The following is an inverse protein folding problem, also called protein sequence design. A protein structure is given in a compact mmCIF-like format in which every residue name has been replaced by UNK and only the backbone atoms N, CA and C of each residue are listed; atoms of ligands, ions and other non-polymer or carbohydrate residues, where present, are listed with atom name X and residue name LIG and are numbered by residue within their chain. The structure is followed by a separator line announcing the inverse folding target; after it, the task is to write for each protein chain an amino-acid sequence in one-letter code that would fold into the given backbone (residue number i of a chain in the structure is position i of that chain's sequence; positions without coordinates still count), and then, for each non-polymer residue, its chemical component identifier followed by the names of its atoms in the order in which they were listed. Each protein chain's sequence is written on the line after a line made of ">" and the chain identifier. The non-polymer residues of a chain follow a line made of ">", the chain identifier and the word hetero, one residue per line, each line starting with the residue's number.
data_IF_702472115251
#
_entry.id   IF_702472115251
#
_cell.length_a   1.000
_cell.length_b   1.000
_cell.length_c   1.000
_cell.angle_alpha   90.00
_cell.angle_beta   90.00
_cell.angle_gamma   90.00
#
_symmetry.space_group_name_H-M   'P 1'
#
loop_
_entity.id
_entity.type
_entity.pdbx_description
1 polymer ?
#
# COMPACT_ATOMS: atom_id res chain seq x y z
N UNK A 1 0.52 -16.72 -5.07
CA UNK A 1 1.25 -16.13 -3.91
C UNK A 1 1.51 -14.68 -4.59
N UNK A 2 1.09 -13.86 -3.44
CA UNK A 2 1.05 -12.49 -4.02
C UNK A 2 2.62 -11.66 -3.30
N UNK A 3 3.41 -10.72 -3.83
CA UNK A 3 4.47 -10.80 -3.81
C UNK A 3 4.55 -9.11 -3.47
N UNK A 4 5.24 -8.62 -2.34
CA UNK A 4 5.45 -7.19 -2.31
C UNK A 4 6.57 -6.46 -3.62
N UNK A 5 6.51 -7.05 -4.89
CA UNK A 5 7.63 -7.23 -5.71
C UNK A 5 7.55 -5.30 -6.47
N UNK A 6 8.06 -4.71 -6.16
CA UNK A 6 8.32 -3.62 -7.22
C UNK A 6 7.83 -3.99 -8.44
N UNK A 7 6.22 -3.04 -9.39
CA UNK A 7 5.94 -3.80 -10.55
C UNK A 7 7.19 -2.86 -11.57
N UNK A 8 7.52 -3.49 -12.84
CA UNK A 8 8.43 -3.49 -13.85
C UNK A 8 8.43 -1.74 -13.89
N UNK A 9 7.38 -1.36 -14.66
CA UNK A 9 7.02 0.18 -15.01
C UNK A 9 7.26 1.09 -13.85
N UNK A 10 7.41 0.72 -12.97
CA UNK A 10 7.56 1.62 -11.34
C UNK A 10 9.28 1.71 -11.02
N UNK A 11 9.90 0.76 -11.45
CA UNK A 11 11.21 -0.12 -11.11
C UNK A 11 12.23 1.47 -11.09
N UNK A 12 12.52 1.93 -12.14
CA UNK A 12 13.19 3.07 -12.71
C UNK A 12 13.38 4.03 -11.45
N UNK A 13 11.76 4.06 -11.40
CA UNK A 13 11.51 5.90 -10.21
C UNK A 13 11.96 5.03 -8.59
N UNK A 14 12.00 3.99 -8.32
CA UNK A 14 11.46 3.33 -6.74
C UNK A 14 12.82 2.76 -6.44
N UNK A 15 13.67 1.90 -7.56
CA UNK A 15 14.60 1.01 -7.44
C UNK A 15 15.98 2.05 -6.44
N UNK A 16 16.38 2.95 -7.04
CA UNK A 16 16.84 3.78 -6.65
C UNK A 16 17.43 4.22 -5.34
N UNK A 17 15.81 4.29 -4.64
CA UNK A 17 14.86 4.86 -3.34
C UNK A 17 14.97 3.68 -2.58
N UNK A 18 15.41 2.56 -3.18
CA UNK A 18 15.13 1.16 -1.99
C UNK A 18 16.55 0.79 -1.76
N UNK A 19 17.53 1.13 -2.92
CA UNK A 19 19.12 1.25 -2.79
C UNK A 19 19.90 1.93 -1.13
N UNK A 20 19.15 2.80 -0.67
CA UNK A 20 18.92 3.95 0.22
C UNK A 20 18.95 3.17 1.42
N UNK A 21 20.42 3.79 2.13
CA UNK A 21 20.19 3.32 3.63
C UNK A 21 19.20 3.15 4.42
N UNK A 22 18.19 4.19 4.34
CA UNK A 22 17.19 4.42 5.05
C UNK A 22 15.91 3.44 4.95
N UNK A 23 16.03 3.16 3.61
CA UNK A 23 14.94 2.23 3.47
C UNK A 23 15.17 0.91 3.38
N UNK A 24 16.53 0.48 3.80
CA UNK A 24 16.71 -0.72 4.22
C UNK A 24 17.04 -1.13 5.83
N UNK A 25 16.92 0.13 6.10
CA UNK A 25 16.59 0.12 7.63
C UNK A 25 14.72 0.13 8.02
N UNK A 26 14.14 0.83 7.36
CA UNK A 26 12.88 0.46 7.05
C UNK A 26 12.25 -0.64 7.12
N UNK A 27 12.81 -1.13 5.75
CA UNK A 27 12.62 -2.91 5.48
C UNK A 27 12.85 -3.82 6.80
N UNK A 28 13.66 -3.68 7.50
CA UNK A 28 14.59 -4.22 8.46
C UNK A 28 13.50 -4.01 9.91
N UNK A 29 13.02 -2.52 10.39
CA UNK A 29 12.04 -1.98 11.17
C UNK A 29 10.76 -3.41 10.74
N UNK A 30 10.24 -3.28 9.49
CA UNK A 30 9.17 -3.59 9.25
C UNK A 30 9.03 -4.82 9.91
N UNK A 31 9.87 -5.55 9.44
CA UNK A 31 10.73 -7.48 9.43
C UNK A 31 10.30 -7.53 10.81
N UNK A 32 10.98 -6.94 11.68
CA UNK A 32 11.45 -7.00 13.60
C UNK A 32 10.11 -6.67 13.74
N UNK A 33 9.13 -5.96 13.39
CA UNK A 33 7.50 -5.53 13.68
C UNK A 33 6.47 -6.56 13.46
N UNK A 34 6.66 -7.62 12.25
CA UNK A 34 6.11 -8.80 11.84
C UNK A 34 6.77 -10.07 12.68
N UNK A 35 7.63 -10.30 13.00
CA UNK A 35 8.36 -11.11 13.81
C UNK A 35 8.17 -10.84 15.12
N UNK A 36 7.56 -9.61 16.26
CA UNK A 36 7.48 -9.27 17.05
C UNK A 36 5.81 -9.65 17.29
N UNK A 37 5.20 -10.32 15.99
CA UNK A 37 3.77 -10.34 16.02
C UNK A 37 2.33 -9.48 15.77
N UNK A 38 3.41 -8.24 15.83
CA UNK A 38 2.32 -6.81 15.28
C UNK A 38 1.55 -7.60 14.12
N UNK A 39 0.08 -6.63 14.27
CA UNK A 39 -0.75 -6.85 12.79
C UNK A 39 -0.39 -5.64 12.28
N UNK A 40 0.29 -5.82 10.80
CA UNK A 40 0.20 -4.59 10.35
C UNK A 40 -0.56 -5.08 8.82
N UNK A 41 -1.46 -3.63 8.51
CA UNK A 41 -1.92 -3.17 7.47
C UNK A 41 -1.18 -2.30 6.58
N UNK A 42 -1.32 -2.74 4.95
CA UNK A 42 -2.26 -3.66 4.42
C UNK A 42 -1.35 -5.30 4.66
N UNK A 43 -2.28 -6.39 4.58
CA UNK A 43 -1.15 -7.22 4.84
C UNK A 43 -0.42 -7.58 3.63
N UNK A 44 0.79 -8.55 3.22
CA UNK A 44 1.92 -9.15 2.70
C UNK A 44 1.06 -9.07 1.45
N UNK A 45 1.75 -8.86 0.17
CA UNK A 45 1.19 -9.07 -1.08
C UNK A 45 0.40 -7.85 -1.40
N UNK A 46 -0.14 -6.46 -0.61
CA UNK A 46 -1.04 -6.03 -1.25
C UNK A 46 -0.77 -4.50 -0.74
N UNK A 47 0.68 -4.25 -0.27
CA UNK A 47 1.36 -2.76 -0.09
C UNK A 47 1.43 -1.68 -0.77
N UNK A 48 2.06 -2.62 -2.08
CA UNK A 48 1.42 -2.12 -3.35
C UNK A 48 0.98 -1.94 -4.60
N UNK A 49 -0.55 -2.73 -3.99
CA UNK A 49 -1.27 -2.87 -4.71
C UNK A 49 -1.88 -1.47 -6.10
N UNK A 50 -1.74 -0.21 -5.66
CA UNK A 50 -1.91 0.86 -6.32
C UNK A 50 -1.18 0.91 -7.42
N UNK A 51 0.10 0.44 -7.43
CA UNK A 51 1.00 0.70 -8.19
C UNK A 51 1.24 -0.52 -9.45
N UNK A 52 0.73 -1.73 -8.62
CA UNK A 52 0.78 -3.12 -9.56
C UNK A 52 -0.60 -2.75 -10.90
N UNK A 53 -1.64 -2.24 -9.74
CA UNK A 53 -3.24 -1.62 -10.94
C UNK A 53 -2.58 -0.68 -11.83
N UNK A 54 -1.76 0.51 -11.53
CA UNK A 54 -1.41 1.31 -12.05
C UNK A 54 -0.43 1.62 -12.82
N UNK A 55 0.37 1.27 -14.00
CA UNK A 55 1.64 1.26 -14.66
C UNK A 55 1.65 2.43 -15.04
N UNK A 56 3.58 2.82 -14.38
CA UNK A 56 3.65 4.75 -14.22
C UNK A 56 3.49 5.68 -15.51
N UNK A 57 3.78 4.74 -16.47
CA UNK A 57 3.02 5.57 -17.77
C UNK A 57 1.49 5.76 -17.97
N UNK A 58 0.29 4.88 -17.22
CA UNK A 58 -1.25 5.18 -17.53
C UNK A 58 -1.63 5.61 -16.17
N UNK A 59 -0.74 6.16 -14.96
CA UNK A 59 -0.95 7.20 -14.46
C UNK A 59 -1.50 8.39 -14.67
N UNK A 60 -2.74 8.71 -14.41
CA UNK A 60 -3.78 10.22 -14.97
C UNK A 60 -3.81 10.93 -13.87
N UNK A 61 -3.94 10.77 -12.37
CA UNK A 61 -4.19 11.13 -11.08
C UNK A 61 -3.59 10.83 -10.12
N UNK A 62 -2.98 11.17 -9.24
CA UNK A 62 -2.75 10.85 -7.87
C UNK A 62 -3.27 11.10 -7.06
N UNK A 63 -4.47 10.68 -6.42
CA UNK A 63 -4.75 10.66 -4.97
C UNK A 63 -4.13 10.07 -3.24
N UNK A 64 -3.51 10.88 -2.53
CA UNK A 64 -3.21 10.70 -1.99
C UNK A 64 -4.10 10.60 -0.25
N UNK A 65 -3.92 9.58 0.45
CA UNK A 65 -3.95 9.47 1.70
C UNK A 65 -2.77 9.45 2.55
N UNK A 66 -3.25 9.53 3.58
CA UNK A 66 -2.67 9.74 4.98
C UNK A 66 -2.35 8.32 5.38
N UNK A 67 -3.17 7.69 5.88
CA UNK A 67 -3.05 5.74 6.60
C UNK A 67 -3.61 5.50 5.85
N UNK A 68 -3.33 3.62 5.71
CA UNK A 68 -4.53 2.63 5.24
C UNK A 68 -5.34 2.72 6.35
N UNK A 69 -6.49 2.40 6.35
CA UNK A 69 -7.63 1.94 6.99
C UNK A 69 -7.17 0.66 8.37
N UNK A 70 -7.20 0.98 9.58
CA UNK A 70 -6.76 0.44 10.62
C UNK A 70 -7.46 -1.15 10.93
N UNK A 71 -9.40 -0.82 10.69
CA UNK A 71 -9.63 -2.05 10.99
C UNK A 71 -9.35 -3.27 9.93
N UNK A 72 -10.21 -4.12 10.75
CA UNK A 72 -9.89 -5.94 10.25
C UNK A 72 -10.08 -5.71 9.11
N UNK A 73 -9.23 -6.37 7.66
CA UNK A 73 -9.62 -6.18 6.33
C UNK A 73 -10.32 -5.21 4.93
N UNK A 74 -10.16 -4.23 6.21
CA UNK A 74 -10.36 -2.92 5.24
C UNK A 74 -9.75 -2.53 4.41
N UNK A 75 -8.16 -2.44 4.92
CA UNK A 75 -7.10 -2.19 3.90
C UNK A 75 -6.38 -3.17 3.23
N UNK A 76 -6.49 -2.93 1.54
CA UNK A 76 -6.29 -3.47 0.72
C UNK A 76 -5.18 -2.88 -0.36
N UNK A 77 -4.46 -1.71 -0.10
CA UNK A 77 -3.74 -1.46 -1.16
C UNK A 77 -4.03 0.34 -1.96
N UNK A 78 -5.29 0.65 -1.53
CA UNK A 78 -5.81 1.44 -2.08
C UNK A 78 -6.30 2.59 -1.05
N UNK A 79 -5.63 3.60 -1.33
CA UNK A 79 -5.98 4.76 -0.70
C UNK A 79 -7.64 4.96 -0.56
N UNK A 80 -8.57 5.19 0.31
CA UNK A 80 -10.01 5.53 0.56
C UNK A 80 -10.61 4.17 -0.32
N UNK A 81 -10.43 3.62 -0.64
CA UNK A 81 -11.24 2.78 -0.94
C UNK A 81 -10.86 1.50 0.21
N UNK A 82 -12.28 0.15 0.15
CA UNK A 82 -12.63 -1.13 1.07
C UNK A 82 -12.54 -2.17 0.36
N UNK A 83 -12.22 -3.08 0.30
CA UNK A 83 -13.00 -4.42 -0.17
C UNK A 83 -14.81 -4.28 -0.57
N UNK A 84 -14.95 -4.86 -1.04
CA UNK A 84 -16.55 -5.80 -1.63
C UNK A 84 -17.22 -6.34 -0.03
N UNK A 85 -18.46 -5.97 0.57
CA UNK A 85 -18.73 -6.74 1.56
C UNK A 85 -18.54 -5.86 2.56
N UNK A 86 -17.32 -4.45 3.07
CA UNK A 86 -16.58 -4.12 4.30
C UNK A 86 -17.76 -2.46 4.00
N UNK A 87 -18.20 -2.44 5.46
CA UNK A 87 -18.96 -1.16 5.70
C UNK A 87 -17.91 0.46 5.19
N UNK A 88 -18.32 0.55 4.13
CA UNK A 88 -17.95 2.36 3.52
C UNK A 88 -17.67 3.12 5.02
N UNK A 89 -16.51 3.64 4.89
CA UNK A 89 -16.04 4.62 6.08
C UNK A 89 -16.35 5.89 5.68
N UNK A 90 -16.37 6.31 6.82
CA UNK A 90 -16.95 7.91 6.47
C UNK A 90 -16.42 9.11 5.72
N UNK A 91 -14.80 8.69 5.27
CA UNK A 91 -14.53 9.60 4.41
C UNK A 91 -14.85 8.93 3.05
N UNK A 92 -14.90 7.84 2.51
CA UNK A 92 -15.28 7.00 1.51
C UNK A 92 -16.68 8.15 0.84
N UNK A 93 -17.38 8.03 2.08
CA UNK A 93 -19.29 8.01 2.50
C UNK A 93 -18.90 9.88 1.52
N UNK A 94 -18.20 10.67 1.87
CA UNK A 94 -18.47 12.32 1.88
C UNK A 94 -17.62 12.35 0.34
N UNK A 95 -16.54 11.42 -0.30
CA UNK A 95 -16.34 11.34 -1.76
C UNK A 95 -16.95 11.48 -2.24
N UNK A 96 -18.67 10.19 -1.96
CA UNK A 96 -19.57 10.08 -2.99
C UNK A 96 -21.09 11.29 -2.70
N UNK A 97 -20.49 12.05 -1.92
CA UNK A 97 -21.42 13.48 -2.27
C UNK A 97 -21.29 14.22 -3.23
#
# INVERSE_FOLDING_TARGET
>A
MASDAVPESWRPAIDPVLATRDARKLGGFLKAEEAAGKRIYPPRGSRLRALELTPLDKVKVVILGQDPYHGRGQAHGLAFSVPEGIRIPPSLVNIYK
#
